data_IF_063349068955
#
_entry.id   IF_063349068955
#
_cell.length_a   1.000
_cell.length_b   1.000
_cell.length_c   1.000
_cell.angle_alpha   90.00
_cell.angle_beta   90.00
_cell.angle_gamma   90.00
#
_symmetry.space_group_name_H-M   'P 1'
#
loop_
_entity.id
_entity.type
_entity.pdbx_description
1 polymer ?
#
# COMPACT_ATOMS: atom_id res chain seq x y z
N UNK A 1 0.14 7.51 2.66
CA UNK A 1 1.17 7.96 1.57
C UNK A 1 1.93 8.59 1.91
N UNK A 2 3.14 8.64 1.06
CA UNK A 2 4.06 9.47 1.50
C UNK A 2 4.27 10.57 1.16
N UNK A 3 4.39 11.73 1.52
CA UNK A 3 4.64 12.87 0.61
C UNK A 3 5.51 13.13 -0.44
N UNK A 4 5.12 13.34 -1.52
CA UNK A 4 5.79 13.53 -2.67
C UNK A 4 5.41 14.84 -3.52
N UNK A 5 6.63 15.72 -4.58
CA UNK A 5 7.05 16.94 -4.72
C UNK A 5 6.60 16.44 -6.26
N UNK A 6 5.74 17.19 -6.83
CA UNK A 6 5.76 17.34 -8.47
C UNK A 6 6.77 18.41 -8.77
N UNK A 7 7.71 18.03 -9.82
CA UNK A 7 8.07 18.65 -10.62
C UNK A 7 7.58 19.74 -11.32
N UNK A 8 7.42 21.84 -11.10
CA UNK A 8 6.35 22.11 -11.96
C UNK A 8 7.40 22.61 -12.73
N UNK A 9 6.85 22.06 -14.34
CA UNK A 9 7.49 22.38 -15.75
C UNK A 9 6.66 23.59 -16.08
N UNK A 10 7.34 24.64 -16.53
CA UNK A 10 6.97 25.72 -16.76
C UNK A 10 6.73 26.08 -17.99
N UNK A 11 5.05 25.99 -18.17
CA UNK A 11 4.77 25.41 -19.55
C UNK A 11 4.31 27.55 -20.18
N UNK A 12 5.44 28.23 -20.24
CA UNK A 12 5.27 29.35 -20.66
C UNK A 12 5.85 29.04 -22.27
N UNK A 13 4.61 28.68 -23.14
CA UNK A 13 4.39 29.21 -24.34
C UNK A 13 2.73 29.27 -25.12
N UNK A 14 2.52 30.87 -25.33
CA UNK A 14 1.35 30.73 -26.44
C UNK A 14 0.38 30.78 -26.26
N UNK A 15 0.23 32.23 -25.27
CA UNK A 15 -1.12 33.03 -25.17
C UNK A 15 -1.44 32.92 -26.73
N UNK A 16 -2.92 32.83 -27.03
CA UNK A 16 -3.87 33.49 -27.98
C UNK A 16 -5.48 33.59 -27.54
N UNK A 17 -5.90 34.96 -27.22
CA UNK A 17 -7.06 35.02 -27.28
C UNK A 17 -8.30 35.00 -28.38
N UNK A 18 -8.97 34.56 -27.72
CA UNK A 18 -10.40 34.46 -28.92
C UNK A 18 -12.00 34.34 -27.62
N UNK A 19 -12.62 35.76 -27.99
CA UNK A 19 -13.97 35.63 -27.32
C UNK A 19 -14.86 35.65 -28.03
N UNK A 20 -15.88 35.70 -27.85
CA UNK A 20 -17.51 35.29 -28.21
C UNK A 20 -18.12 34.36 -29.40
N UNK A 21 -18.99 33.46 -29.18
CA UNK A 21 -20.69 34.56 -28.38
C UNK A 21 -21.19 33.06 -28.59
N UNK A 22 -22.68 33.57 -27.19
CA UNK A 22 -23.62 32.74 -26.99
C UNK A 22 -24.64 31.83 -27.89
N UNK A 23 -25.19 31.50 -27.24
CA UNK A 23 -27.02 30.86 -27.37
C UNK A 23 -26.91 29.32 -27.65
N UNK A 24 -27.20 28.44 -27.00
CA UNK A 24 -28.56 28.41 -26.18
C UNK A 24 -29.38 26.83 -27.86
N UNK A 25 -29.71 25.89 -27.76
CA UNK A 25 -30.85 25.16 -27.55
C UNK A 25 -30.98 23.81 -26.93
N UNK A 26 -31.95 23.64 -26.19
CA UNK A 26 -31.97 22.51 -25.50
C UNK A 26 -33.59 21.87 -26.27
N UNK A 27 -33.73 20.46 -26.07
CA UNK A 27 -34.67 19.59 -26.70
C UNK A 27 -34.64 18.95 -27.69
N UNK A 28 -34.95 17.21 -28.02
CA UNK A 28 -36.12 16.80 -27.26
C UNK A 28 -35.56 15.10 -27.38
N UNK A 29 -35.34 14.37 -26.31
CA UNK A 29 -36.46 14.09 -25.80
C UNK A 29 -37.37 13.61 -27.56
N UNK A 30 -37.80 11.74 -27.57
CA UNK A 30 -38.47 10.77 -27.30
C UNK A 30 -38.52 9.93 -27.49
N UNK A 31 -38.42 8.24 -27.28
CA UNK A 31 -39.53 7.07 -27.34
C UNK A 31 -39.75 6.35 -28.45
N UNK A 32 -40.08 5.18 -29.18
CA UNK A 32 -40.01 4.11 -28.30
C UNK A 32 -39.06 2.40 -29.28
N UNK A 33 -39.52 1.52 -28.56
CA UNK A 33 -39.91 0.24 -28.35
C UNK A 33 -40.12 -1.29 -29.30
N UNK A 34 -39.91 -1.78 -28.55
CA UNK A 34 -40.10 -3.69 -29.23
C UNK A 34 -39.23 -4.26 -30.01
N UNK A 35 -38.66 -5.09 -29.35
CA UNK A 35 -38.78 -6.85 -29.53
C UNK A 35 -38.26 -7.38 -30.76
N UNK A 36 -37.27 -8.55 -30.76
CA UNK A 36 -37.04 -9.64 -31.24
C UNK A 36 -37.28 -10.26 -32.91
N UNK A 37 -36.10 -10.34 -33.61
CA UNK A 37 -35.63 -11.33 -34.71
C UNK A 37 -34.65 -11.58 -35.10
N UNK A 38 -34.77 -13.07 -35.59
CA UNK A 38 -33.36 -13.29 -35.82
C UNK A 38 -32.25 -13.11 -36.92
N UNK A 39 -31.09 -13.32 -37.08
CA UNK A 39 -30.59 -12.87 -38.31
C UNK A 39 -28.94 -13.25 -39.09
N UNK A 40 -28.13 -13.70 -38.46
CA UNK A 40 -26.48 -14.12 -38.52
C UNK A 40 -26.60 -13.67 -40.06
N UNK A 41 -25.86 -11.78 -40.33
CA UNK A 41 -25.45 -12.03 -41.46
C UNK A 41 -23.92 -11.25 -41.12
N UNK A 42 -22.88 -12.02 -41.45
CA UNK A 42 -21.37 -11.51 -41.84
C UNK A 42 -21.38 -10.20 -42.15
N UNK A 43 -21.25 -9.42 -41.83
CA UNK A 43 -20.29 -8.06 -42.45
C UNK A 43 -18.86 -8.13 -42.28
N UNK A 44 -18.31 -7.80 -43.03
CA UNK A 44 -16.74 -7.97 -43.42
C UNK A 44 -16.14 -6.49 -42.03
N UNK A 45 -14.76 -7.05 -41.98
CA UNK A 45 -13.90 -6.29 -40.93
C UNK A 45 -13.86 -4.93 -41.66
N UNK A 46 -14.62 -3.82 -41.40
CA UNK A 46 -14.23 -2.12 -41.64
C UNK A 46 -12.84 -2.36 -41.21
N UNK A 47 -11.98 -2.13 -42.08
CA UNK A 47 -10.58 -1.68 -41.79
C UNK A 47 -10.08 -0.05 -41.63
N UNK A 48 -11.12 0.10 -40.39
CA UNK A 48 -11.31 1.85 -39.55
C UNK A 48 -9.38 2.44 -39.78
N UNK A 49 -8.75 3.34 -39.65
CA UNK A 49 -7.62 3.88 -39.87
C UNK A 49 -7.65 3.60 -38.24
N UNK A 50 -6.35 3.09 -37.88
CA UNK A 50 -5.47 2.47 -37.13
C UNK A 50 -4.68 3.82 -36.28
N UNK A 51 -6.08 5.25 -35.89
CA UNK A 51 -5.54 6.00 -35.38
C UNK A 51 -4.95 6.14 -33.73
N UNK A 52 -3.71 5.18 -33.67
CA UNK A 52 -3.52 5.14 -32.07
C UNK A 52 -2.44 6.32 -32.03
N UNK A 53 -2.54 7.94 -32.69
CA UNK A 53 -1.83 8.65 -32.77
C UNK A 53 -2.08 9.75 -31.13
N UNK A 54 -1.71 9.37 -30.40
CA UNK A 54 -2.06 9.89 -28.79
C UNK A 54 -2.48 11.72 -28.97
N UNK A 55 -1.54 12.28 -30.16
CA UNK A 55 -1.52 13.47 -30.60
C UNK A 55 -2.68 14.24 -31.02
N UNK A 56 -3.43 13.33 -31.34
CA UNK A 56 -4.62 13.52 -31.52
C UNK A 56 -6.16 13.46 -30.94
N UNK A 57 -5.36 12.52 -29.39
CA UNK A 57 -6.92 12.40 -29.07
C UNK A 57 -6.94 13.78 -28.34
N UNK A 58 -8.60 14.35 -28.41
CA UNK A 58 -8.82 15.23 -27.55
C UNK A 58 -8.09 15.24 -26.03
N UNK A 59 -7.95 16.59 -25.46
CA UNK A 59 -7.48 16.63 -23.83
C UNK A 59 -8.07 16.13 -23.16
N UNK A 60 -9.73 15.61 -23.40
CA UNK A 60 -10.10 15.00 -22.28
C UNK A 60 -10.02 13.73 -22.05
N UNK A 61 -9.40 12.80 -23.21
CA UNK A 61 -8.94 11.85 -22.62
C UNK A 61 -7.33 11.49 -22.69
N UNK A 62 -6.77 12.56 -22.67
CA UNK A 62 -5.23 12.82 -21.93
C UNK A 62 -5.05 12.71 -20.34
N UNK A 63 -4.45 11.64 -19.71
CA UNK A 63 -4.22 11.48 -18.48
C UNK A 63 -2.79 12.24 -18.40
N UNK A 64 -2.46 13.28 -16.98
CA UNK A 64 -1.08 14.15 -16.69
C UNK A 64 -0.61 12.91 -15.97
N UNK A 65 0.77 12.83 -16.19
CA UNK A 65 1.85 12.00 -15.83
C UNK A 65 3.00 12.90 -15.01
N UNK A 66 3.43 12.19 -14.30
CA UNK A 66 4.27 12.91 -13.52
C UNK A 66 5.60 11.90 -12.99
N UNK A 67 6.75 11.85 -12.13
CA UNK A 67 7.79 11.14 -11.85
C UNK A 67 8.13 12.00 -10.08
N UNK A 68 8.12 10.68 -9.36
CA UNK A 68 8.63 11.22 -8.26
C UNK A 68 10.55 11.29 -8.09
N UNK A 69 10.61 12.46 -7.84
CA UNK A 69 12.16 13.28 -7.80
C UNK A 69 13.02 13.66 -6.65
N UNK A 70 12.08 13.40 -5.24
CA UNK A 70 12.40 13.44 -3.92
C UNK A 70 11.42 12.63 -2.95
N UNK A 71 11.65 12.09 -1.97
CA UNK A 71 10.55 11.84 -0.99
C UNK A 71 10.80 12.87 0.26
N UNK A 72 9.98 14.03 0.23
CA UNK A 72 9.74 14.64 1.47
C UNK A 72 9.76 14.54 2.91
N UNK A 73 8.29 13.13 3.26
CA UNK A 73 8.35 12.55 4.42
C UNK A 73 7.77 10.75 4.08
N UNK A 74 8.58 10.44 4.51
CA UNK A 74 8.45 8.74 5.00
C UNK A 74 7.27 8.23 6.01
N UNK A 75 6.06 8.25 5.72
CA UNK A 75 4.85 8.28 6.97
C UNK A 75 4.84 6.93 6.73
N UNK A 76 5.09 5.86 6.01
CA UNK A 76 4.86 3.99 5.60
C UNK A 76 5.77 3.35 6.84
N UNK A 77 4.98 2.58 7.46
CA UNK A 77 5.68 2.38 8.96
C UNK A 77 6.84 1.51 8.25
N UNK A 78 7.13 1.33 7.05
CA UNK A 78 8.16 0.36 6.74
C UNK A 78 8.04 -1.24 6.95
N UNK A 79 7.40 -1.61 7.83
CA UNK A 79 7.11 -3.08 7.86
C UNK A 79 6.08 -3.16 7.32
N UNK A 80 6.23 -4.83 6.43
CA UNK A 80 5.34 -5.50 5.94
C UNK A 80 5.30 -7.01 6.88
N UNK A 81 4.14 -7.80 6.66
CA UNK A 81 3.91 -9.11 6.57
C UNK A 81 4.10 -9.88 5.49
N UNK A 82 4.92 -11.12 5.68
CA UNK A 82 4.93 -11.95 4.14
C UNK A 82 5.98 -13.11 4.51
N UNK A 83 6.50 -13.66 3.12
CA UNK A 83 6.95 -15.04 3.33
C UNK A 83 8.20 -14.81 2.64
N UNK A 84 9.53 -15.52 3.40
CA UNK A 84 10.94 -15.80 3.04
C UNK A 84 10.92 -16.84 1.71
N UNK A 85 11.77 -16.96 1.33
CA UNK A 85 12.41 -17.84 -0.34
C UNK A 85 13.49 -17.95 -0.01
N UNK A 86 14.27 -18.88 -0.46
CA UNK A 86 15.55 -18.90 -0.87
C UNK A 86 15.81 -18.55 -2.18
N UNK A 87 16.74 -17.37 -3.12
CA UNK A 87 17.21 -17.06 -3.96
C UNK A 87 17.09 -17.78 -5.52
N UNK A 88 16.68 -18.12 -6.78
CA UNK A 88 16.77 -18.34 -7.38
C UNK A 88 18.03 -19.21 -8.07
N UNK A 89 18.80 -18.04 -8.30
CA UNK A 89 20.58 -18.24 -8.58
C UNK A 89 21.63 -18.55 -7.38
N UNK A 90 21.79 -19.87 -7.62
CA UNK A 90 22.60 -20.91 -6.28
C UNK A 90 23.77 -20.55 -6.47
N UNK A 91 24.63 -20.11 -7.81
CA UNK A 91 25.71 -19.04 -7.99
C UNK A 91 26.68 -17.88 -7.71
N UNK A 92 25.22 -16.71 -7.27
CA UNK A 92 25.45 -15.44 -6.59
C UNK A 92 25.81 -15.54 -5.47
N UNK A 93 26.96 -14.59 -5.26
CA UNK A 93 26.90 -14.08 -3.50
C UNK A 93 25.96 -13.85 -2.45
N UNK A 94 24.94 -13.27 -3.34
CA UNK A 94 24.05 -13.24 -2.41
C UNK A 94 22.87 -14.06 -1.92
N UNK A 95 23.66 -15.36 -2.91
CA UNK A 95 22.71 -16.40 -2.60
C UNK A 95 22.89 -17.09 -1.25
N UNK A 96 24.32 -17.03 -0.86
CA UNK A 96 25.17 -17.73 0.06
C UNK A 96 24.64 -16.57 1.39
N UNK A 97 24.09 -15.48 1.16
CA UNK A 97 24.00 -14.45 2.35
C UNK A 97 22.77 -13.87 2.78
N UNK A 98 21.79 -14.43 1.09
CA UNK A 98 20.60 -13.49 1.74
C UNK A 98 19.01 -14.34 1.24
N UNK A 99 18.19 -14.00 2.08
CA UNK A 99 16.75 -15.05 1.15
C UNK A 99 16.22 -13.58 0.37
N UNK A 100 15.05 -14.04 -0.27
CA UNK A 100 13.95 -13.11 -0.51
C UNK A 100 12.72 -13.30 0.17
N UNK A 101 12.69 -11.73 0.79
CA UNK A 101 11.03 -11.33 1.31
C UNK A 101 10.35 -11.23 0.24
N UNK A 102 9.07 -11.75 0.38
CA UNK A 102 7.57 -11.21 -0.26
C UNK A 102 6.96 -11.11 0.42
N UNK A 103 6.71 -9.47 0.38
CA UNK A 103 5.52 -8.97 1.55
C UNK A 103 3.90 -9.34 0.62
N UNK A 104 2.85 -9.33 1.60
CA UNK A 104 1.81 -9.48 1.04
C UNK A 104 0.79 -8.40 0.34
N UNK A 105 1.10 -7.43 0.58
CA UNK A 105 0.83 -5.97 0.21
C UNK A 105 1.76 -6.07 -1.37
N UNK A 106 1.27 -6.19 -2.62
CA UNK A 106 1.83 -5.73 -3.49
C UNK A 106 2.13 -4.25 -3.87
N UNK A 107 1.77 -3.60 -2.94
CA UNK A 107 2.52 -2.29 -3.31
C UNK A 107 4.12 -2.28 -2.44
N UNK A 108 4.15 -3.23 -2.09
CA UNK A 108 5.82 -2.83 -0.84
C UNK A 108 6.47 -3.75 -2.17
N UNK A 109 7.44 -3.18 -2.50
CA UNK A 109 8.84 -4.16 -3.05
C UNK A 109 9.16 -5.23 -2.31
N UNK A 110 9.25 -6.12 -3.19
CA UNK A 110 9.92 -7.24 -2.45
C UNK A 110 11.34 -6.95 -1.73
N UNK A 111 11.53 -7.31 -0.85
CA UNK A 111 13.64 -6.97 0.17
C UNK A 111 13.90 -8.15 -0.01
N UNK A 112 15.67 -8.16 0.18
CA UNK A 112 16.72 -9.21 0.37
C UNK A 112 16.78 -8.80 1.62
N UNK A 113 16.36 -9.73 2.78
CA UNK A 113 17.12 -10.11 4.12
C UNK A 113 17.99 -10.72 3.97
N UNK A 114 18.87 -11.07 5.24
CA UNK A 114 20.05 -11.70 5.70
C UNK A 114 19.52 -13.46 6.31
N UNK A 115 20.09 -13.98 5.35
CA UNK A 115 20.06 -15.34 5.84
C UNK A 115 20.41 -15.13 7.49
N UNK A 116 21.33 -14.42 7.94
CA UNK A 116 21.57 -14.59 9.56
C UNK A 116 20.20 -14.23 10.43
N UNK A 117 19.40 -13.29 9.95
CA UNK A 117 17.89 -12.92 10.85
C UNK A 117 17.11 -14.26 10.11
N UNK A 118 17.26 -15.10 9.11
CA UNK A 118 16.47 -16.12 9.22
C UNK A 118 16.23 -17.25 10.32
N UNK A 119 15.39 -17.98 10.43
CA UNK A 119 15.10 -19.61 11.34
C UNK A 119 16.96 -20.13 10.69
N UNK A 120 17.62 -20.70 11.85
CA UNK A 120 18.82 -21.25 11.62
C UNK A 120 18.74 -22.45 10.40
N UNK A 121 17.63 -23.14 10.57
CA UNK A 121 16.98 -24.49 9.76
C UNK A 121 16.75 -24.45 8.17
N UNK A 122 15.90 -22.70 8.13
CA UNK A 122 15.54 -21.99 6.65
C UNK A 122 15.96 -22.53 5.81
N UNK A 123 17.61 -22.75 5.73
CA UNK A 123 18.54 -23.11 4.20
C UNK A 123 18.28 -24.42 4.31
N UNK A 124 18.30 -25.03 5.74
CA UNK A 124 17.89 -26.91 5.26
C UNK A 124 16.82 -27.20 5.14
N UNK A 125 16.03 -26.52 5.35
CA UNK A 125 14.20 -27.12 5.29
C UNK A 125 13.15 -25.67 4.78
N UNK A 126 13.53 -25.32 3.95
CA UNK A 126 12.74 -24.04 3.66
C UNK A 126 11.34 -24.48 3.08
N UNK A 127 11.01 -25.58 2.63
CA UNK A 127 9.66 -26.13 2.35
C UNK A 127 8.40 -26.22 3.63
N UNK A 128 9.35 -26.31 5.12
CA UNK A 128 8.45 -25.72 6.31
C UNK A 128 8.40 -24.01 6.68
N UNK A 129 8.63 -23.77 6.03
CA UNK A 129 8.14 -22.27 6.28
C UNK A 129 7.48 -21.65 4.59
N UNK A 130 7.59 -22.39 3.51
CA UNK A 130 6.08 -21.97 3.02
C UNK A 130 5.42 -21.64 2.92
N UNK A 131 4.33 -21.74 4.11
CA UNK A 131 2.94 -21.22 4.68
C UNK A 131 3.04 -20.15 6.27
N UNK A 132 4.55 -20.11 6.34
CA UNK A 132 4.72 -19.22 7.72
C UNK A 132 5.01 -17.92 7.33
N UNK A 133 4.06 -17.15 7.73
CA UNK A 133 4.67 -15.44 7.84
C UNK A 133 5.32 -14.77 8.37
N UNK A 134 6.03 -14.02 8.24
CA UNK A 134 7.79 -13.22 9.13
C UNK A 134 6.69 -11.54 8.87
N UNK A 135 7.54 -11.53 9.82
CA UNK A 135 7.56 -9.66 9.79
C UNK A 135 9.04 -9.41 9.24
N UNK A 136 8.77 -8.41 8.23
CA UNK A 136 10.25 -7.50 7.32
C UNK A 136 9.77 -6.05 7.92
N UNK A 137 11.20 -5.33 8.15
CA UNK A 137 11.59 -3.92 8.04
C UNK A 137 12.40 -3.30 7.00
N UNK A 138 11.77 -3.09 5.93
CA UNK A 138 12.41 -2.27 4.83
C UNK A 138 13.67 -1.00 5.57
N UNK A 139 14.61 -1.60 5.35
CA UNK A 139 15.92 -0.57 6.21
C UNK A 139 16.68 0.57 4.99
N UNK A 140 16.48 0.02 3.53
CA UNK A 140 17.18 0.78 2.68
C UNK A 140 16.51 0.54 1.27
N UNK A 141 16.73 0.93 0.53
CA UNK A 141 16.58 0.77 -0.73
C UNK A 141 17.54 1.80 -1.93
N UNK A 142 18.62 0.62 -2.18
CA UNK A 142 19.69 1.61 -3.32
C UNK A 142 19.26 2.07 -4.32
N UNK A 143 19.78 2.88 -5.42
CA UNK A 143 19.37 3.18 -6.79
C UNK A 143 19.83 2.06 -7.95
N UNK A 144 20.69 1.12 -7.55
CA UNK A 144 21.65 0.12 -8.29
C UNK A 144 20.95 -1.09 -8.25
N UNK A 145 19.30 -1.31 -6.96
CA UNK A 145 19.15 -2.49 -6.98
C UNK A 145 17.57 -2.18 -7.06
N UNK A 146 17.00 -2.87 -7.71
CA UNK A 146 15.81 -3.50 -8.15
C UNK A 146 14.96 -4.11 -6.57
N UNK A 147 15.23 -4.78 -6.04
CA UNK A 147 15.02 -4.82 -4.16
C UNK A 147 14.92 -4.33 -3.69
N UNK A 148 14.00 -3.45 -2.60
CA UNK A 148 14.84 -3.29 -1.15
C UNK A 148 15.86 -3.92 -0.33
N UNK A 149 16.03 -3.61 0.70
CA UNK A 149 16.65 -3.99 1.93
C UNK A 149 16.29 -4.43 2.88
N UNK A 150 15.75 -5.49 3.64
CA UNK A 150 14.99 -5.53 4.32
C UNK A 150 15.88 -6.48 5.98
N UNK A 151 15.52 -5.95 7.10
CA UNK A 151 15.56 -7.15 8.29
C UNK A 151 14.25 -7.26 8.44
N UNK A 152 14.62 -8.96 8.72
CA UNK A 152 13.99 -9.99 9.14
C UNK A 152 13.80 -9.70 10.55
N UNK A 153 12.30 -9.13 11.19
CA UNK A 153 12.09 -8.77 12.49
C UNK A 153 11.48 -9.87 13.08
N UNK A 154 10.65 -11.08 13.08
CA UNK A 154 10.43 -12.15 13.56
C UNK A 154 9.31 -13.03 12.41
N UNK A 155 8.98 -14.40 12.86
CA UNK A 155 8.43 -15.56 12.57
C UNK A 155 7.09 -14.99 13.30
N UNK A 156 5.45 -14.94 12.99
CA UNK A 156 4.09 -14.46 13.19
C UNK A 156 3.02 -16.24 13.30
N UNK A 157 3.89 -17.02 12.53
CA UNK A 157 2.94 -18.00 12.02
C UNK A 157 2.18 -18.78 11.50
N UNK A 158 1.52 -19.59 10.96
CA UNK A 158 1.03 -20.03 9.87
C UNK A 158 0.04 -19.04 8.90
N UNK A 159 0.23 -18.88 7.74
CA UNK A 159 -0.61 -17.62 7.09
C UNK A 159 -1.87 -18.33 7.06
N UNK A 160 -3.48 -17.68 7.18
CA UNK A 160 -4.68 -17.51 7.41
C UNK A 160 -4.72 -18.42 9.17
N UNK A 161 -3.92 -18.01 10.26
CA UNK A 161 -4.39 -18.09 11.34
C UNK A 161 -4.56 -16.67 11.61
N UNK A 162 -5.92 -16.50 12.87
CA UNK A 162 -6.35 -15.37 13.16
C UNK A 162 -5.13 -14.58 14.13
N UNK A 163 -4.13 -15.59 15.00
CA UNK A 163 -3.42 -14.50 16.17
C UNK A 163 -2.26 -14.03 15.24
N UNK A 164 -1.87 -14.95 13.86
CA UNK A 164 -0.21 -13.97 13.53
C UNK A 164 -0.65 -13.37 12.03
N UNK A 165 -2.24 -13.04 11.53
CA UNK A 165 -2.69 -12.38 10.65
C UNK A 165 -2.81 -11.09 11.53
N UNK A 166 -3.53 -10.92 12.83
CA UNK A 166 -3.79 -10.06 13.55
C UNK A 166 -2.73 -9.19 13.84
N UNK A 167 -1.67 -9.90 14.53
CA UNK A 167 -0.56 -9.53 14.76
C UNK A 167 0.25 -8.77 13.52
N UNK A 168 0.05 -9.67 12.37
CA UNK A 168 1.14 -9.15 11.26
C UNK A 168 -0.20 -7.67 10.81
N UNK A 169 -1.06 -7.42 10.99
CA UNK A 169 -2.37 -6.37 10.92
C UNK A 169 -1.28 -5.14 11.46
N UNK A 170 -1.17 -5.01 12.49
CA UNK A 170 -0.53 -4.22 13.79
C UNK A 170 0.48 -3.90 13.58
N UNK A 171 1.09 -4.57 12.94
CA UNK A 171 2.58 -3.99 12.79
C UNK A 171 2.79 -3.49 11.52
N UNK A 172 2.15 -4.01 10.30
CA UNK A 172 2.34 -3.27 8.90
C UNK A 172 1.66 -2.26 8.74
N UNK A 173 0.46 -1.60 10.47
CA UNK A 173 0.68 -0.24 10.47
C UNK A 173 0.76 0.40 12.17
N UNK A 174 1.87 -0.20 12.28
CA UNK A 174 2.70 0.42 13.33
C UNK A 174 2.00 1.13 14.35
N UNK A 175 0.71 -0.04 14.58
CA UNK A 175 -0.10 0.15 15.84
C UNK A 175 0.99 -0.74 16.92
N UNK A 176 0.96 0.40 18.02
CA UNK A 176 2.10 -0.45 19.48
C UNK A 176 0.63 -1.10 20.19
N UNK A 177 0.96 -2.55 20.25
CA UNK A 177 -0.38 -3.53 21.17
C UNK A 177 1.07 -4.05 22.42
N UNK A 178 2.03 -3.73 23.26
CA UNK A 178 2.67 -3.85 23.53
C UNK A 178 2.30 -3.64 25.32
N UNK A 179 2.38 -4.20 25.91
CA UNK A 179 1.88 -3.73 27.63
C UNK A 179 2.55 -2.78 27.64
N UNK A 180 1.57 -1.46 28.87
CA UNK A 180 1.66 -0.79 29.24
C UNK A 180 3.11 -0.11 30.30
N UNK A 181 4.31 0.44 29.91
CA UNK A 181 5.19 1.01 30.97
C UNK A 181 4.85 0.97 32.22
N UNK A 182 5.41 0.86 32.85
CA UNK A 182 5.34 1.03 34.55
C UNK A 182 4.86 2.43 34.81
N UNK A 183 5.82 3.34 33.91
CA UNK A 183 5.86 4.82 34.02
C UNK A 183 4.22 5.20 34.37
N UNK A 184 3.61 4.31 33.30
CA UNK A 184 2.35 4.69 32.79
C UNK A 184 1.25 4.02 34.23
N UNK A 185 1.30 2.85 34.54
CA UNK A 185 0.78 2.27 35.07
C UNK A 185 1.03 3.03 36.93
N UNK A 186 2.02 3.62 36.97
CA UNK A 186 2.26 4.39 38.11
C UNK A 186 1.24 5.84 38.09
N UNK A 187 0.99 5.65 37.14
CA UNK A 187 -0.29 7.19 36.59
C UNK A 187 -1.86 6.70 37.37
N UNK A 188 -1.83 5.23 37.31
CA UNK A 188 -3.25 5.12 38.14
C UNK A 188 -3.58 5.03 39.53
N UNK A 189 -4.89 5.54 39.71
CA UNK A 189 -4.96 4.94 40.93
C UNK A 189 -4.30 4.28 41.83
N UNK A 190 -3.69 4.23 42.99
CA UNK A 190 -2.71 3.09 43.51
C UNK A 190 -3.52 2.79 44.86
N UNK A 191 -4.69 3.12 44.75
CA UNK A 191 -6.09 2.83 46.23
C UNK A 191 -6.99 2.01 45.52
N UNK A 192 -6.52 0.56 46.02
CA UNK A 192 -7.69 -0.11 45.39
C UNK A 192 -8.25 -1.33 46.36
N UNK A 193 -9.55 -0.95 46.54
CA UNK A 193 -10.70 -0.65 45.53
C UNK A 193 -10.73 0.93 45.49
N UNK A 194 -10.84 1.42 44.11
CA UNK A 194 -10.64 2.93 44.10
C UNK A 194 -12.22 3.30 44.05
N UNK A 195 -12.20 4.37 45.55
CA UNK A 195 -13.44 5.33 45.61
C UNK A 195 -13.26 6.78 45.62
N UNK A 196 -14.27 7.27 45.18
CA UNK A 196 -14.31 8.39 45.46
C UNK A 196 -14.19 9.09 46.17
N UNK A 197 -13.76 10.31 46.70
CA UNK A 197 -13.23 10.95 48.07
C UNK A 197 -14.36 11.62 48.28
N UNK A 198 -14.63 11.86 50.03
CA UNK A 198 -16.18 12.32 50.36
C UNK A 198 -15.93 13.88 49.74
N UNK A 199 -14.68 14.72 49.50
CA UNK A 199 -14.43 16.16 49.03
C UNK A 199 -15.03 15.84 47.90
N UNK A 200 -14.63 15.41 46.71
CA UNK A 200 -15.02 15.24 45.30
C UNK A 200 -16.43 15.40 45.18
N UNK A 201 -17.21 14.16 46.44
CA UNK A 201 -18.34 14.03 46.33
C UNK A 201 -19.45 15.15 46.78
N UNK A 202 -19.00 16.00 47.60
CA UNK A 202 -19.82 17.28 47.84
C UNK A 202 -19.20 18.62 46.97
N UNK A 203 -18.35 18.23 45.87
CA UNK A 203 -18.21 19.44 44.85
C UNK A 203 -18.47 18.86 43.56
N UNK A 204 -19.24 17.73 43.07
CA UNK A 204 -19.84 17.39 42.37
C UNK A 204 -21.02 17.33 42.35
N UNK A 205 -21.93 17.88 41.34
CA UNK A 205 -23.37 17.57 41.42
C UNK A 205 -24.14 15.75 41.25
N UNK A 206 -24.60 15.94 42.43
CA UNK A 206 -25.13 14.20 42.65
C UNK A 206 -26.07 14.33 41.65
N UNK A 207 -26.18 13.17 40.96
CA UNK A 207 -27.44 12.54 39.73
C UNK A 207 -27.65 11.15 39.93
N UNK A 208 -27.24 10.76 40.77
CA UNK A 208 -27.57 9.04 41.41
C UNK A 208 -29.11 9.28 41.86
#
# INVERSE_FOLDING_TARGET
>A
PDVIIEALFDDNDGQDHLQDTLTDDTKKLSLDGSEKGDGVQRTKPDDGPKVNDPRLLPDTFLQRTAKVVYILEKKHSRAATGFIKLLADKNSELFRRCAMFSPVDHRVPRAYVSLADCPPDFVTRPEDYANMLFVCRIVDWKEDSNFATGQLAKSLGQAGEIEPETEGILMEYGVDFSDFPPEALACLPQNLPWVISLEELAKRRDLR
#
